data_IF_429738348313
#
_entry.id   IF_429738348313
#
_cell.length_a   1.000
_cell.length_b   1.000
_cell.length_c   1.000
_cell.angle_alpha   90.00
_cell.angle_beta   90.00
_cell.angle_gamma   90.00
#
_symmetry.space_group_name_H-M   'P 1'
#
loop_
_entity.id
_entity.type
_entity.pdbx_description
1 polymer ?
#
# COMPACT_ATOMS: atom_id res chain seq x y z
N UNK A 1 57.21 -74.96 -1.16
CA UNK A 1 56.57 -75.20 -0.03
C UNK A 1 56.70 -74.35 1.20
N UNK A 2 55.68 -73.56 1.69
CA UNK A 2 55.52 -72.63 2.82
C UNK A 2 54.63 -73.54 3.68
N UNK A 3 55.65 -73.69 5.21
CA UNK A 3 54.39 -74.87 6.42
C UNK A 3 53.63 -74.33 6.39
N UNK A 4 52.75 -75.25 6.87
CA UNK A 4 51.18 -75.60 7.32
C UNK A 4 50.68 -74.35 8.28
N UNK A 5 51.61 -74.09 8.85
CA UNK A 5 51.26 -73.00 10.24
C UNK A 5 51.74 -71.17 9.65
N UNK A 6 51.72 -71.28 8.27
CA UNK A 6 51.71 -69.37 7.70
C UNK A 6 50.29 -69.10 7.29
N UNK A 7 49.68 -70.66 6.64
CA UNK A 7 48.29 -70.39 5.95
C UNK A 7 47.15 -70.13 6.99
N UNK A 8 47.24 -70.68 7.86
CA UNK A 8 46.25 -70.18 8.80
C UNK A 8 46.03 -68.73 10.15
N UNK A 9 47.51 -68.15 9.93
CA UNK A 9 47.41 -66.26 9.93
C UNK A 9 46.73 -65.75 9.05
N UNK A 10 47.13 -66.24 7.65
CA UNK A 10 46.58 -64.97 6.70
C UNK A 10 45.11 -65.71 6.50
N UNK A 11 44.53 -66.94 6.88
CA UNK A 11 42.98 -67.08 6.92
C UNK A 11 42.35 -66.26 8.03
N UNK A 12 42.83 -66.48 9.25
CA UNK A 12 42.19 -65.54 10.48
C UNK A 12 42.36 -64.05 10.51
N UNK A 13 43.23 -63.33 9.49
CA UNK A 13 43.05 -61.71 9.26
C UNK A 13 41.76 -60.95 8.54
N UNK A 14 41.29 -62.10 7.75
CA UNK A 14 40.08 -61.85 6.80
C UNK A 14 38.60 -61.66 7.40
N UNK A 15 38.64 -62.25 8.38
CA UNK A 15 37.71 -62.47 9.39
C UNK A 15 36.65 -61.44 10.03
N UNK A 16 37.42 -60.42 10.06
CA UNK A 16 37.37 -59.20 11.04
C UNK A 16 36.30 -58.05 9.90
N UNK A 17 37.02 -58.33 8.43
CA UNK A 17 36.57 -57.39 7.30
C UNK A 17 34.55 -57.78 6.95
N UNK A 18 35.10 -59.02 7.02
CA UNK A 18 33.55 -59.68 6.91
C UNK A 18 32.14 -59.53 7.91
N UNK A 19 32.45 -59.19 9.22
CA UNK A 19 32.15 -58.55 10.08
C UNK A 19 31.49 -57.12 10.36
N UNK A 20 32.75 -56.64 9.64
CA UNK A 20 33.11 -55.06 9.78
C UNK A 20 31.97 -54.36 8.52
N UNK A 21 31.21 -55.24 7.76
CA UNK A 21 30.22 -54.83 6.09
C UNK A 21 29.23 -54.90 6.40
N UNK A 22 28.81 -55.39 8.09
CA UNK A 22 27.04 -55.59 7.80
C UNK A 22 26.83 -54.44 9.46
N UNK A 23 27.01 -53.51 9.21
CA UNK A 23 26.66 -52.07 10.25
C UNK A 23 26.65 -51.37 9.18
N UNK A 24 26.31 -51.29 7.96
CA UNK A 24 25.78 -50.45 6.67
C UNK A 24 24.66 -50.28 7.80
N UNK A 25 24.43 -49.05 8.54
CA UNK A 25 23.44 -48.15 8.84
C UNK A 25 22.73 -48.22 7.50
N UNK A 26 21.41 -48.68 7.42
CA UNK A 26 20.08 -48.13 6.70
C UNK A 26 20.15 -46.84 7.13
N UNK A 27 20.69 -46.17 6.42
CA UNK A 27 20.14 -44.48 6.66
C UNK A 27 18.78 -44.19 5.76
N UNK A 28 18.00 -44.74 6.54
CA UNK A 28 16.44 -44.06 6.11
C UNK A 28 16.63 -42.95 6.27
N UNK A 29 16.52 -42.08 5.08
CA UNK A 29 16.53 -40.96 5.09
C UNK A 29 14.97 -40.62 5.19
N UNK A 30 14.70 -40.22 6.85
CA UNK A 30 13.26 -39.60 7.12
C UNK A 30 12.93 -38.45 6.53
N UNK A 31 12.40 -39.11 5.45
CA UNK A 31 11.73 -37.85 4.05
C UNK A 31 10.70 -37.24 4.94
N UNK A 32 11.41 -35.96 5.56
CA UNK A 32 10.50 -35.05 6.08
C UNK A 32 9.24 -34.33 5.88
N UNK A 33 8.32 -34.98 6.44
CA UNK A 33 6.90 -34.92 5.35
C UNK A 33 6.58 -33.41 5.52
N UNK A 34 6.48 -32.67 4.92
CA UNK A 34 5.81 -31.48 5.02
C UNK A 34 4.53 -31.20 5.35
N UNK A 35 4.48 -30.53 6.51
CA UNK A 35 3.31 -30.29 7.34
C UNK A 35 2.48 -29.31 7.30
N UNK A 36 1.57 -28.58 7.11
CA UNK A 36 0.86 -27.68 7.47
C UNK A 36 0.39 -27.27 8.82
N UNK A 37 0.71 -26.24 9.12
CA UNK A 37 -0.05 -25.65 10.03
C UNK A 37 -1.10 -24.27 9.80
N UNK A 38 -2.11 -24.56 9.84
CA UNK A 38 -3.02 -23.14 10.28
C UNK A 38 -3.43 -22.75 11.45
N UNK A 39 -3.40 -21.71 12.10
CA UNK A 39 -3.92 -20.87 13.45
C UNK A 39 -3.33 -21.82 14.80
N UNK A 40 -1.84 -22.13 14.14
CA UNK A 40 -0.92 -23.95 15.03
C UNK A 40 -1.93 -24.89 14.88
N UNK A 41 -2.85 -25.21 14.73
CA UNK A 41 -3.64 -26.72 14.31
C UNK A 41 -2.99 -27.38 12.99
N UNK A 42 -2.46 -28.51 12.92
CA UNK A 42 -2.03 -29.32 12.05
C UNK A 42 -2.77 -29.78 11.32
N UNK A 43 -2.90 -29.43 9.54
CA UNK A 43 -4.07 -29.97 8.92
C UNK A 43 -3.24 -31.08 8.19
N UNK A 44 -4.69 -32.42 8.29
CA UNK A 44 -4.09 -33.98 8.30
C UNK A 44 -5.13 -33.69 6.85
N UNK A 45 -4.57 -34.71 5.31
CA UNK A 45 -5.39 -34.54 4.70
C UNK A 45 -5.02 -33.95 3.32
N UNK A 46 -4.07 -33.38 3.33
CA UNK A 46 -3.61 -32.14 2.00
C UNK A 46 -2.21 -32.76 1.88
N UNK A 47 -1.89 -32.91 0.82
CA UNK A 47 -0.19 -32.98 0.18
C UNK A 47 0.69 -32.45 -0.02
N UNK A 48 1.17 -31.37 0.33
CA UNK A 48 2.05 -30.45 0.15
C UNK A 48 2.95 -31.09 -0.78
N UNK A 49 3.61 -30.51 -2.05
CA UNK A 49 4.39 -30.86 -3.19
C UNK A 49 5.71 -30.51 -3.28
N UNK A 50 6.85 -30.75 -2.76
CA UNK A 50 8.11 -30.21 -3.09
C UNK A 50 8.56 -30.68 -4.22
N UNK A 51 8.83 -29.46 -5.69
CA UNK A 51 8.69 -29.57 -7.15
C UNK A 51 9.97 -28.56 -7.24
N UNK A 52 10.49 -28.92 -8.33
CA UNK A 52 12.09 -27.95 -8.52
C UNK A 52 12.16 -27.08 -7.19
N UNK A 53 13.03 -27.13 -6.26
CA UNK A 53 12.97 -26.36 -5.35
C UNK A 53 12.01 -25.75 -4.57
N UNK A 54 10.90 -25.85 -4.44
CA UNK A 54 9.60 -24.74 -4.24
C UNK A 54 8.45 -26.32 -3.55
N UNK A 55 8.09 -25.40 -2.60
CA UNK A 55 7.19 -26.36 -1.66
C UNK A 55 5.39 -25.98 -2.03
N UNK A 56 5.16 -26.67 -3.05
CA UNK A 56 3.44 -26.16 -3.28
C UNK A 56 2.27 -26.50 -2.24
N UNK A 57 1.41 -25.74 -2.06
CA UNK A 57 0.70 -25.74 -1.23
C UNK A 57 -0.90 -26.02 -1.99
N UNK A 58 -1.69 -26.95 -0.76
CA UNK A 58 -3.34 -26.85 -2.11
C UNK A 58 -3.70 -25.23 -1.70
N UNK A 59 -4.12 -24.96 -2.94
CA UNK A 59 -4.86 -23.21 -2.90
C UNK A 59 -6.02 -23.44 -2.41
N UNK A 60 -6.68 -24.76 -2.29
CA UNK A 60 -8.10 -24.34 -1.56
C UNK A 60 -8.41 -24.45 -0.33
N UNK A 61 -7.29 -25.74 0.29
CA UNK A 61 -7.11 -25.25 1.61
C UNK A 61 -6.57 -24.23 2.38
N UNK A 62 -5.84 -23.29 1.90
CA UNK A 62 -5.29 -21.78 1.73
C UNK A 62 -6.24 -20.77 1.82
N UNK A 63 -7.54 -21.32 0.86
CA UNK A 63 -8.16 -20.02 0.25
C UNK A 63 -9.32 -20.30 1.10
N UNK A 64 -9.57 -21.55 1.58
CA UNK A 64 -11.22 -21.72 2.53
C UNK A 64 -10.53 -21.39 3.92
N UNK A 65 -9.35 -21.67 4.49
CA UNK A 65 -9.31 -20.98 5.58
C UNK A 65 -9.07 -19.72 5.53
N UNK A 66 -8.98 -19.15 4.41
CA UNK A 66 -9.00 -17.57 4.87
C UNK A 66 -10.44 -17.05 4.69
N UNK A 67 -11.37 -18.33 4.37
CA UNK A 67 -12.81 -17.96 4.96
C UNK A 67 -13.28 -17.78 3.09
N UNK A 68 -12.76 -17.95 2.00
CA UNK A 68 -13.02 -17.80 0.52
C UNK A 68 -13.62 -18.82 0.25
N UNK A 69 -14.64 -19.34 -0.60
CA UNK A 69 -15.15 -20.06 -1.05
C UNK A 69 -14.38 -20.25 -2.54
N UNK A 70 -14.43 -22.12 -2.68
CA UNK A 70 -13.56 -22.45 -3.89
C UNK A 70 -14.36 -23.30 -4.59
N UNK A 71 -14.39 -23.38 -5.65
CA UNK A 71 -15.07 -23.62 -6.73
C UNK A 71 -14.06 -23.79 -8.31
N UNK A 72 -14.18 -25.10 -9.11
CA UNK A 72 -13.52 -25.14 -9.93
C UNK A 72 -14.58 -24.77 -11.18
N UNK A 73 -13.89 -23.66 -12.32
CA UNK A 73 -14.98 -23.78 -13.37
C UNK A 73 -14.43 -24.30 -14.40
N UNK A 74 -15.14 -25.59 -15.06
CA UNK A 74 -14.88 -26.64 -16.05
C UNK A 74 -14.07 -26.18 -17.50
N UNK A 75 -15.02 -25.02 -17.58
CA UNK A 75 -15.04 -24.53 -18.88
C UNK A 75 -13.69 -23.61 -19.22
N UNK A 76 -13.57 -22.80 -18.34
CA UNK A 76 -12.06 -22.24 -18.27
C UNK A 76 -11.24 -23.17 -18.07
N UNK A 77 -11.46 -23.87 -17.33
CA UNK A 77 -10.45 -24.88 -16.86
C UNK A 77 -9.21 -23.91 -15.38
N UNK A 78 -10.15 -23.37 -14.95
CA UNK A 78 -9.68 -22.26 -13.45
C UNK A 78 -10.50 -22.59 -12.63
N UNK A 79 -9.64 -22.32 -11.25
CA UNK A 79 -9.97 -22.19 -10.07
C UNK A 79 -10.98 -21.01 -9.82
N UNK A 80 -11.82 -20.84 -9.50
CA UNK A 80 -12.32 -19.63 -9.10
C UNK A 80 -12.60 -19.50 -7.29
N UNK A 81 -12.05 -18.22 -6.77
CA UNK A 81 -11.74 -18.23 -5.36
C UNK A 81 -12.92 -17.06 -5.54
N UNK A 82 -13.86 -17.02 -4.82
CA UNK A 82 -14.93 -16.18 -4.30
C UNK A 82 -14.38 -15.93 -2.88
N UNK A 83 -14.17 -14.45 -2.60
CA UNK A 83 -13.81 -13.93 -0.94
C UNK A 83 -14.44 -12.64 -1.49
N UNK A 84 -15.73 -12.58 -0.33
CA UNK A 84 -16.25 -10.99 0.44
C UNK A 84 -15.11 -10.41 1.15
N UNK A 85 -13.91 -10.74 0.77
CA UNK A 85 -12.86 -9.96 1.41
C UNK A 85 -11.62 -10.03 0.40
N UNK A 86 -11.59 -8.60 0.36
CA UNK A 86 -10.15 -8.95 -0.97
C UNK A 86 -9.10 -7.86 -0.66
N UNK A 87 -8.22 -7.91 -0.49
CA UNK A 87 -6.52 -7.89 -0.57
C UNK A 87 -6.54 -7.06 -1.34
N UNK A 88 -5.87 -5.55 -0.72
CA UNK A 88 -6.28 -4.07 -2.04
C UNK A 88 -4.59 -3.30 -1.96
N UNK A 89 -4.18 -3.20 -1.24
CA UNK A 89 -2.49 -2.89 -0.46
C UNK A 89 -2.33 -4.47 0.66
N UNK A 90 -0.79 -4.32 0.41
CA UNK A 90 0.34 -4.55 1.67
C UNK A 90 1.65 -4.43 1.87
N UNK A 91 2.04 -4.38 2.97
CA UNK A 91 3.50 -4.48 2.91
C UNK A 91 4.11 -5.64 3.71
N UNK A 92 4.17 -7.07 2.76
CA UNK A 92 4.59 -8.10 3.39
C UNK A 92 5.51 -8.41 4.69
N UNK A 93 6.67 -7.69 4.16
CA UNK A 93 7.63 -7.83 5.11
C UNK A 93 7.23 -7.26 7.07
N UNK A 94 6.81 -6.62 6.98
CA UNK A 94 6.05 -5.71 8.40
C UNK A 94 4.63 -6.56 8.66
N UNK A 95 4.30 -7.12 7.63
CA UNK A 95 2.70 -8.14 8.16
C UNK A 95 2.15 -6.92 7.88
N UNK A 96 1.73 -6.21 6.76
CA UNK A 96 0.60 -5.60 6.94
C UNK A 96 0.23 -5.38 5.90
N UNK A 97 -1.51 -5.93 6.22
CA UNK A 97 -2.22 -6.05 4.87
C UNK A 97 -3.88 -4.98 4.92
N UNK A 98 -4.05 -4.24 3.84
CA UNK A 98 -5.12 -3.77 3.57
C UNK A 98 -6.25 -4.40 2.82
N UNK A 99 -7.27 -4.49 3.29
CA UNK A 99 -8.63 -5.26 2.71
C UNK A 99 -9.84 -4.78 2.74
N UNK A 100 -10.76 -5.04 1.36
CA UNK A 100 -11.69 -4.08 1.33
C UNK A 100 -12.88 -5.54 1.60
N UNK A 101 -14.43 -5.15 2.26
CA UNK A 101 -15.20 -6.27 2.71
C UNK A 101 -16.49 -5.97 1.56
N UNK A 102 -16.52 -4.76 0.78
CA UNK A 102 -17.43 -5.00 0.04
C UNK A 102 -17.23 -4.04 -1.25
N UNK A 103 -18.16 -4.12 -2.75
CA UNK A 103 -18.09 -3.57 -3.54
C UNK A 103 -19.18 -3.17 -4.02
N UNK A 104 -19.48 -1.42 -3.98
CA UNK A 104 -20.55 -0.90 -4.26
C UNK A 104 -20.25 0.20 -5.65
N UNK A 105 -20.74 -0.05 -6.79
CA UNK A 105 -20.84 0.79 -7.74
C UNK A 105 -19.34 1.87 -7.73
N UNK A 106 -18.19 0.58 -8.30
CA UNK A 106 -16.91 1.21 -8.56
C UNK A 106 -16.20 1.52 -6.85
N UNK A 107 -16.28 1.41 -6.44
CA UNK A 107 -15.96 1.76 -4.93
C UNK A 107 -15.80 0.56 -3.74
N UNK A 108 -14.85 0.51 -3.19
CA UNK A 108 -14.67 -0.24 -2.02
C UNK A 108 -14.97 0.41 -0.86
N UNK A 109 -15.69 -0.69 0.36
CA UNK A 109 -16.38 0.16 1.16
C UNK A 109 -15.24 -0.45 2.26
N UNK A 110 -15.74 -0.12 4.25
CA UNK A 110 -15.50 -0.75 5.03
C UNK A 110 -14.26 -1.38 5.17
N UNK A 111 -13.09 -0.94 5.02
CA UNK A 111 -11.18 -1.40 4.44
C UNK A 111 -11.38 -2.26 6.08
N UNK A 112 -10.50 -2.95 5.78
CA UNK A 112 -10.06 -3.32 7.18
C UNK A 112 -8.54 -3.52 7.18
N UNK A 113 -7.48 -2.79 7.89
CA UNK A 113 -6.65 -3.03 8.28
C UNK A 113 -5.87 -4.26 9.01
N UNK A 114 -4.84 -5.16 9.09
CA UNK A 114 -4.51 -5.88 9.35
C UNK A 114 -2.98 -5.79 10.03
N UNK A 115 -2.60 -5.50 11.30
CA UNK A 115 -1.14 -5.42 11.27
C UNK A 115 -0.93 -6.77 12.54
N UNK A 116 0.44 -7.50 12.19
CA UNK A 116 0.46 -9.11 12.95
C UNK A 116 -0.39 -9.60 12.94
N UNK A 117 -1.57 -9.84 11.89
CA UNK A 117 -2.76 -10.60 12.23
C UNK A 117 -3.97 -9.81 13.31
N UNK A 118 -3.73 -8.91 13.73
CA UNK A 118 -4.34 -7.78 14.31
C UNK A 118 -5.39 -7.32 13.79
N UNK A 119 -6.94 -7.10 13.51
CA UNK A 119 -7.43 -6.64 12.31
C UNK A 119 -8.01 -5.64 12.93
N UNK A 120 -8.62 -4.23 12.18
CA UNK A 120 -9.73 -3.40 12.30
C UNK A 120 -10.84 -3.20 11.48
N UNK A 121 -11.61 -2.89 11.36
CA UNK A 121 -12.76 -1.94 10.16
C UNK A 121 -12.47 -0.79 10.47
N UNK A 122 -12.82 0.21 9.67
CA UNK A 122 -12.61 1.60 9.21
C UNK A 122 -13.57 1.36 8.54
N UNK A 123 -14.48 3.12 8.31
CA UNK A 123 -15.23 3.66 7.45
C UNK A 123 -15.08 4.33 6.12
N UNK A 124 -13.85 3.63 5.99
CA UNK A 124 -12.99 4.02 4.38
C UNK A 124 -13.48 3.94 3.55
N UNK A 125 -13.50 4.45 2.08
CA UNK A 125 -13.37 4.19 0.92
C UNK A 125 -12.36 4.62 0.03
N UNK A 126 -12.43 3.91 -1.16
CA UNK A 126 -11.94 3.45 -2.30
C UNK A 126 -11.70 3.33 -3.30
N UNK A 127 -11.87 3.99 -4.42
CA UNK A 127 -11.87 3.57 -5.75
C UNK A 127 -11.79 1.91 -6.22
N UNK A 128 -12.25 1.34 -7.11
CA UNK A 128 -11.60 0.05 -7.29
C UNK A 128 -10.58 -0.09 -8.20
N UNK A 129 -10.27 1.11 -8.91
CA UNK A 129 -9.53 1.29 -10.89
C UNK A 129 -8.19 0.36 -10.08
N UNK A 130 -7.39 0.25 -11.02
CA UNK A 130 -6.26 -0.70 -10.83
C UNK A 130 -5.02 0.13 -10.79
N UNK A 131 -4.97 1.40 -11.39
CA UNK A 131 -4.14 2.88 -11.51
C UNK A 131 -4.23 3.17 -10.08
N UNK A 132 -5.41 3.16 -9.83
CA UNK A 132 -5.79 3.58 -8.20
C UNK A 132 -5.61 3.09 -6.97
N UNK A 133 -4.84 2.02 -6.92
CA UNK A 133 -4.56 1.78 -5.86
C UNK A 133 -3.89 1.77 -4.68
N UNK A 134 -4.38 1.86 -3.03
CA UNK A 134 -4.08 1.85 -2.48
C UNK A 134 -2.25 2.50 -1.73
N UNK A 135 -2.32 3.25 -1.45
CA UNK A 135 -0.20 4.02 -1.31
C UNK A 135 -0.34 3.19 0.50
N UNK A 136 0.79 2.49 0.84
CA UNK A 136 1.39 2.84 2.29
C UNK A 136 2.32 2.69 2.48
N UNK A 137 2.32 3.81 3.58
CA UNK A 137 3.75 3.87 3.92
C UNK A 137 4.30 3.61 5.81
N UNK A 138 4.99 3.21 5.90
CA UNK A 138 5.30 3.01 7.57
C UNK A 138 6.63 3.07 7.64
N UNK A 139 6.32 4.74 8.39
CA UNK A 139 7.52 4.95 8.81
C UNK A 139 7.28 5.82 10.08
N UNK A 140 7.99 6.70 11.04
CA UNK A 140 8.18 7.22 12.20
C UNK A 140 7.80 8.48 11.61
N UNK A 141 6.67 9.11 11.91
CA UNK A 141 6.34 10.50 11.43
C UNK A 141 6.24 11.28 12.77
N UNK A 142 5.80 11.14 14.08
CA UNK A 142 6.13 11.50 15.17
C UNK A 142 7.13 12.13 16.21
N UNK A 143 8.18 11.33 15.33
CA UNK A 143 9.58 11.50 16.33
C UNK A 143 9.52 10.59 17.59
N UNK A 144 8.85 9.49 17.71
CA UNK A 144 8.56 8.80 19.19
C UNK A 144 9.52 7.42 18.72
N UNK A 145 10.25 7.47 17.60
CA UNK A 145 10.81 6.04 17.40
C UNK A 145 10.11 4.71 16.72
N UNK A 146 8.74 5.15 17.28
CA UNK A 146 7.89 4.14 16.75
C UNK A 146 7.37 4.13 15.26
N UNK A 147 7.00 3.60 14.54
CA UNK A 147 6.52 4.00 13.42
C UNK A 147 5.03 4.23 13.07
N UNK A 148 3.92 4.83 12.31
CA UNK A 148 3.20 4.96 11.98
C UNK A 148 2.69 4.31 10.48
N UNK A 149 1.63 3.79 10.26
CA UNK A 149 1.02 3.46 9.24
C UNK A 149 0.28 4.23 8.38
N UNK A 150 0.77 5.08 6.85
CA UNK A 150 -0.06 5.84 6.43
C UNK A 150 -0.75 5.20 5.00
N UNK A 151 -1.86 5.93 5.01
CA UNK A 151 -2.64 4.32 4.03
C UNK A 151 -3.42 6.08 3.31
N UNK A 152 -3.02 6.20 2.04
CA UNK A 152 -3.46 7.15 1.16
C UNK A 152 -4.47 6.13 -0.07
N UNK A 153 -5.62 7.02 -0.43
CA UNK A 153 -6.57 6.41 -0.96
C UNK A 153 -7.21 7.53 -1.88
N UNK A 154 -7.58 6.63 -3.25
CA UNK A 154 -8.47 7.89 -3.64
C UNK A 154 -9.77 7.67 -3.93
N UNK A 155 -11.02 8.86 -4.32
CA UNK A 155 -11.81 8.99 -4.29
C UNK A 155 -12.28 9.02 -5.63
N UNK A 156 -11.61 9.29 -6.25
CA UNK A 156 -11.94 9.44 -7.69
C UNK A 156 -10.65 10.16 -8.42
N UNK A 157 -10.38 10.01 -9.85
CA UNK A 157 -9.16 10.05 -11.13
C UNK A 157 -10.17 10.38 -12.45
N UNK A 158 -9.71 11.73 -12.80
CA UNK A 158 -10.16 11.96 -14.31
C UNK A 158 -9.65 13.13 -14.95
N UNK A 159 -9.48 13.50 -16.14
CA UNK A 159 -8.69 14.49 -16.67
C UNK A 159 -9.13 16.03 -15.96
N UNK A 160 -8.13 16.77 -15.44
CA UNK A 160 -7.89 17.24 -14.26
C UNK A 160 -8.82 17.44 -12.84
N UNK A 161 -8.92 16.19 -12.45
CA UNK A 161 -9.66 15.45 -11.19
C UNK A 161 -8.76 14.44 -10.84
N UNK A 162 -8.51 14.60 -9.33
CA UNK A 162 -7.38 13.44 -8.68
C UNK A 162 -7.85 13.70 -7.28
N UNK A 163 -8.37 12.76 -6.53
CA UNK A 163 -9.13 13.25 -5.42
C UNK A 163 -8.37 12.68 -4.39
N UNK A 164 -7.42 12.73 -3.31
CA UNK A 164 -6.66 11.82 -2.41
C UNK A 164 -7.21 11.48 -1.13
N UNK A 165 -7.86 10.94 -0.45
CA UNK A 165 -7.72 11.10 1.55
C UNK A 165 -6.32 10.30 2.02
N UNK A 166 -5.90 10.57 3.35
CA UNK A 166 -4.82 10.16 3.93
C UNK A 166 -5.47 9.61 5.44
N UNK A 167 -4.97 8.38 5.61
CA UNK A 167 -5.37 7.98 6.99
C UNK A 167 -4.15 7.48 7.44
N UNK A 168 -3.58 7.79 8.79
CA UNK A 168 -2.94 7.35 9.77
C UNK A 168 -2.80 7.12 10.91
N UNK A 169 -2.68 5.73 11.09
CA UNK A 169 -2.88 4.50 11.89
C UNK A 169 -1.90 4.55 12.82
N UNK A 170 -1.96 4.27 14.41
CA UNK A 170 -1.16 3.43 15.43
C UNK A 170 -1.24 2.28 14.96
N UNK A 171 -0.02 1.63 15.31
CA UNK A 171 0.22 0.17 14.48
C UNK A 171 -0.35 -0.56 16.04
N UNK A 172 0.23 -0.57 17.52
CA UNK A 172 -0.01 -0.69 18.61
C UNK A 172 -1.62 -0.67 19.06
N UNK A 173 -2.31 -0.15 18.74
CA UNK A 173 -3.62 0.30 19.15
C UNK A 173 -5.05 0.15 17.94
N UNK A 174 -4.34 0.26 16.67
CA UNK A 174 -5.17 0.62 15.20
C UNK A 174 -5.72 1.71 16.02
N UNK A 175 -5.18 2.77 16.49
CA UNK A 175 -6.13 4.33 16.43
C UNK A 175 -5.28 5.11 15.37
N UNK A 176 -6.93 6.12 14.85
CA UNK A 176 -6.38 6.56 13.53
C UNK A 176 -6.19 7.90 14.08
N UNK A 177 -5.14 8.92 14.18
CA UNK A 177 -4.65 10.16 14.32
C UNK A 177 -5.61 10.91 13.35
N UNK A 178 -6.06 12.19 13.98
CA UNK A 178 -6.22 13.19 13.36
C UNK A 178 -5.07 14.40 13.14
N UNK A 179 -5.69 14.72 11.23
CA UNK A 179 -4.76 15.52 10.22
C UNK A 179 -5.79 16.28 10.38
N UNK A 180 -5.29 17.58 10.30
CA UNK A 180 -6.77 18.77 9.02
C UNK A 180 -6.05 18.67 8.38
N UNK A 181 -7.46 19.44 7.75
CA UNK A 181 -7.95 19.25 6.62
C UNK A 181 -7.31 20.09 5.87
N UNK A 182 -6.89 19.60 4.37
CA UNK A 182 -6.17 20.79 3.75
C UNK A 182 -6.71 21.58 2.97
N UNK A 183 -7.90 21.76 2.96
CA UNK A 183 -8.69 22.76 2.34
C UNK A 183 -9.33 23.40 3.56
N UNK A 184 -9.36 23.02 4.42
CA UNK A 184 -10.15 23.87 5.81
C UNK A 184 -9.03 24.63 5.85
N UNK A 185 -7.43 24.25 5.97
CA UNK A 185 -6.03 25.13 6.19
C UNK A 185 -6.11 26.34 4.98
N UNK A 186 -6.41 25.83 3.80
CA UNK A 186 -6.76 26.96 2.78
C UNK A 186 -7.47 27.60 2.81
N UNK A 187 -8.76 27.24 2.94
CA UNK A 187 -10.42 27.82 3.20
C UNK A 187 -9.16 29.68 4.06
N UNK A 188 -8.65 29.08 5.80
CA UNK A 188 -8.25 30.18 6.47
C UNK A 188 -6.93 30.68 6.56
N UNK A 189 -6.75 30.49 5.71
CA UNK A 189 -4.86 31.00 5.29
C UNK A 189 -4.37 31.43 4.18
N UNK A 190 -5.12 31.22 3.02
CA UNK A 190 -5.61 32.29 1.88
C UNK A 190 -6.32 32.32 1.17
N UNK A 191 -5.60 33.69 0.60
CA UNK A 191 -6.71 34.76 -0.07
C UNK A 191 -6.18 34.86 -1.27
N UNK A 192 -7.37 34.66 -2.28
CA UNK A 192 -7.19 34.83 -4.10
C UNK A 192 -7.84 36.06 -4.65
N UNK A 193 -6.95 37.22 -5.61
CA UNK A 193 -7.96 38.09 -6.16
C UNK A 193 -7.58 37.85 -7.87
N UNK A 194 -8.64 37.61 -8.55
CA UNK A 194 -8.09 37.81 -9.61
C UNK A 194 -8.22 39.32 -10.25
N UNK A 195 -6.86 39.27 -10.89
CA UNK A 195 -6.46 40.89 -11.15
C UNK A 195 -7.05 41.07 -12.77
N UNK A 196 -6.43 40.08 -13.29
CA UNK A 196 -7.32 40.09 -14.88
C UNK A 196 -7.41 38.97 -14.91
N UNK A 197 -7.61 38.66 -17.02
CA UNK A 197 -7.87 37.24 -17.44
C UNK A 197 -5.85 36.57 -17.56
N UNK A 198 -5.60 37.50 -16.97
CA UNK A 198 -3.73 36.59 -17.22
C UNK A 198 -3.08 36.71 -15.77
N UNK A 199 -4.04 37.27 -14.60
CA UNK A 199 -3.06 37.48 -13.47
C UNK A 199 -4.00 37.60 -12.57
N UNK A 200 -3.71 36.22 -11.56
CA UNK A 200 -3.95 36.41 -10.57
C UNK A 200 -3.22 36.43 -9.38
N UNK A 201 -3.99 37.34 -8.19
CA UNK A 201 -2.90 37.33 -6.94
C UNK A 201 -3.26 36.17 -6.01
N UNK A 202 -2.57 35.82 -5.35
CA UNK A 202 -2.31 34.50 -3.99
C UNK A 202 -1.63 35.23 -3.00
N UNK A 203 -2.68 35.17 -1.65
CA UNK A 203 -1.74 35.91 -0.46
C UNK A 203 -1.87 34.96 0.49
N UNK A 204 -0.56 34.35 0.79
CA UNK A 204 -0.11 33.63 1.37
C UNK A 204 0.03 33.94 3.22
N UNK A 205 -0.51 34.38 4.57
CA UNK A 205 -0.17 35.29 5.36
C UNK A 205 0.37 36.47 5.02
N UNK A 206 1.60 36.97 4.84
CA UNK A 206 1.82 38.12 4.39
C UNK A 206 2.70 38.53 3.23
N UNK A 207 2.80 37.03 2.44
CA UNK A 207 3.29 36.95 1.24
C UNK A 207 2.73 37.19 0.56
N UNK A 208 2.61 37.98 -1.13
CA UNK A 208 1.86 38.02 -1.87
C UNK A 208 2.77 37.85 -3.29
N UNK A 209 1.56 37.19 -4.00
CA UNK A 209 2.12 36.29 -5.32
C UNK A 209 1.54 36.55 -6.12
N UNK A 210 2.13 37.42 -7.01
CA UNK A 210 1.35 37.59 -8.20
C UNK A 210 1.84 37.10 -9.31
N UNK A 211 0.63 36.27 -9.71
CA UNK A 211 0.79 34.68 -11.00
C UNK A 211 0.24 35.41 -12.65
N UNK A 212 1.44 35.38 -13.26
CA UNK A 212 0.60 35.48 -14.88
C UNK A 212 0.66 33.96 -15.21
N UNK A 213 -0.92 34.28 -16.02
CA UNK A 213 -1.02 33.26 -16.98
C UNK A 213 -0.72 33.28 -18.07
N UNK A 214 -0.57 32.18 -18.81
CA UNK A 214 -0.44 32.24 -20.18
C UNK A 214 -1.96 32.69 -21.16
N UNK A 215 -0.88 33.93 -22.01
CA UNK A 215 -2.44 34.17 -22.79
C UNK A 215 -2.84 33.34 -23.80
N UNK A 216 -4.25 33.47 -23.88
CA UNK A 216 -5.12 32.63 -24.94
C UNK A 216 -5.61 33.48 -26.04
N UNK A 217 -5.58 32.95 -27.17
CA UNK A 217 -5.83 33.83 -28.18
C UNK A 217 -7.09 34.46 -28.08
N UNK A 218 -8.32 33.32 -27.39
CA UNK A 218 -9.49 33.93 -26.96
C UNK A 218 -9.89 34.33 -25.16
N UNK A 219 -9.68 35.83 -24.78
CA UNK A 219 -10.24 36.65 -23.74
C UNK A 219 -11.59 36.36 -23.56
N UNK A 220 -11.67 35.29 -22.68
CA UNK A 220 -13.18 34.74 -21.97
C UNK A 220 -13.79 36.02 -21.05
N UNK A 221 -13.03 36.91 -20.83
CA UNK A 221 -13.54 37.75 -19.96
C UNK A 221 -14.67 39.09 -21.06
N UNK A 222 -14.15 38.90 -22.22
CA UNK A 222 -14.80 39.69 -23.25
C UNK A 222 -16.38 38.94 -23.26
N UNK A 223 -16.35 37.33 -23.75
CA UNK A 223 -17.19 36.76 -24.12
C UNK A 223 -18.12 36.29 -22.75
N UNK A 224 -17.65 36.25 -21.18
CA UNK A 224 -18.37 36.15 -20.43
C UNK A 224 -18.02 36.78 -19.06
N UNK A 225 -18.71 38.06 -19.44
CA UNK A 225 -18.07 38.73 -18.20
C UNK A 225 -18.80 39.14 -16.85
N UNK A 226 -19.57 38.17 -16.91
CA UNK A 226 -20.03 37.74 -15.38
C UNK A 226 -20.01 36.06 -15.13
N UNK A 227 -18.86 35.18 -15.56
CA UNK A 227 -18.78 34.09 -15.40
C UNK A 227 -17.19 34.09 -14.72
N UNK A 228 -16.66 35.28 -14.93
CA UNK A 228 -15.32 35.08 -14.30
C UNK A 228 -15.78 35.30 -12.79
N UNK A 229 -15.34 34.64 -11.70
CA UNK A 229 -14.42 35.04 -10.77
C UNK A 229 -14.60 33.83 -9.67
N UNK A 230 -14.60 32.77 -9.60
CA UNK A 230 -13.68 31.95 -8.51
C UNK A 230 -12.70 30.78 -8.54
N UNK A 231 -11.82 30.97 -8.05
CA UNK A 231 -10.35 30.49 -7.47
C UNK A 231 -11.17 29.14 -6.88
N UNK A 232 -11.04 27.74 -7.49
CA UNK A 232 -11.38 26.81 -6.83
C UNK A 232 -10.54 25.69 -6.34
N UNK A 233 -10.67 24.88 -5.58
CA UNK A 233 -9.50 24.11 -4.95
C UNK A 233 -10.53 22.65 -4.72
N UNK A 234 -9.83 21.38 -5.06
CA UNK A 234 -9.87 20.56 -4.46
C UNK A 234 -10.77 19.49 -5.83
N UNK A 235 -10.29 19.63 -6.48
CA UNK A 235 -10.33 19.07 -7.53
C UNK A 235 -8.93 18.18 -7.82
N UNK A 236 -8.08 18.71 -7.86
CA UNK A 236 -6.67 17.95 -7.84
C UNK A 236 -5.85 18.22 -6.19
N UNK A 237 -6.21 17.14 -5.47
CA UNK A 237 -5.75 16.29 -3.39
C UNK A 237 -4.51 15.38 -3.72
N UNK A 238 -3.81 15.40 -3.53
CA UNK A 238 -2.58 14.30 -3.34
C UNK A 238 -1.73 14.34 -2.32
N UNK A 239 -1.16 13.75 -1.58
CA UNK A 239 -0.42 13.46 -0.42
C UNK A 239 1.03 12.84 -1.06
N UNK A 240 2.05 13.72 -0.16
CA UNK A 240 3.65 12.71 -0.97
C UNK A 240 4.03 12.28 0.33
N UNK A 241 4.69 11.41 0.99
CA UNK A 241 5.44 10.61 2.25
C UNK A 241 6.88 11.15 1.89
N UNK A 242 7.42 12.07 2.26
CA UNK A 242 8.95 11.78 2.22
C UNK A 242 9.93 12.27 3.39
N UNK A 243 10.91 12.14 3.95
CA UNK A 243 11.56 12.21 4.80
C UNK A 243 11.11 12.64 6.01
N UNK A 244 10.35 11.26 6.86
CA UNK A 244 9.51 11.52 8.01
C UNK A 244 8.04 12.61 7.67
N UNK A 245 8.09 13.28 6.36
CA UNK A 245 7.13 14.43 6.64
C UNK A 245 5.92 14.34 5.64
N UNK A 246 5.17 14.58 6.13
CA UNK A 246 3.41 14.31 5.20
C UNK A 246 3.89 15.78 4.38
N UNK A 247 2.96 15.83 3.42
CA UNK A 247 2.83 16.92 2.12
C UNK A 247 1.58 16.90 1.56
N UNK A 248 0.39 18.02 1.78
CA UNK A 248 -0.58 17.89 1.07
C UNK A 248 -0.74 18.73 0.25
N UNK A 249 -1.08 18.47 -1.25
CA UNK A 249 -0.62 19.09 -2.24
C UNK A 249 -2.02 19.30 -3.15
N UNK A 250 -2.23 21.06 -3.11
CA UNK A 250 -3.38 20.81 -3.43
C UNK A 250 -3.40 21.70 -4.90
N UNK A 251 -4.47 21.55 -5.73
CA UNK A 251 -4.24 21.92 -7.22
C UNK A 251 -5.42 23.27 -6.94
N UNK A 252 -4.38 24.55 -7.76
CA UNK A 252 -5.05 26.14 -7.72
C UNK A 252 -6.09 26.14 -8.91
N UNK A 253 -7.08 26.40 -9.09
CA UNK A 253 -7.53 26.36 -10.23
C UNK A 253 -8.76 27.28 -10.58
N UNK A 254 -8.22 28.13 -11.73
CA UNK A 254 -9.54 29.31 -11.96
C UNK A 254 -10.56 28.59 -12.75
N UNK A 255 -11.55 29.39 -12.94
CA UNK A 255 -12.57 29.32 -13.88
C UNK A 255 -11.44 28.46 -15.21
N UNK A 256 -12.68 27.55 -16.31
CA UNK A 256 -12.39 26.79 -16.86
C UNK A 256 -10.99 25.76 -17.31
N UNK A 257 -10.86 25.27 -16.28
CA UNK A 257 -9.77 24.45 -16.04
C UNK A 257 -8.23 24.72 -15.79
N UNK A 258 -8.09 26.46 -15.77
CA UNK A 258 -6.62 27.32 -15.95
C UNK A 258 -6.30 26.49 -14.92
N UNK A 259 -5.22 25.74 -14.76
CA UNK A 259 -4.27 25.19 -13.72
C UNK A 259 -3.48 25.97 -13.46
N UNK A 260 -3.43 26.71 -11.97
CA UNK A 260 -2.74 27.95 -11.76
C UNK A 260 -1.08 27.49 -11.09
N UNK A 261 -1.34 26.68 -10.34
CA UNK A 261 -0.16 25.95 -9.27
C UNK A 261 -0.64 24.61 -8.51
N UNK A 262 0.17 24.72 -7.47
CA UNK A 262 -0.36 24.25 -6.42
C UNK A 262 -0.36 25.12 -4.55
N UNK A 263 -1.06 25.24 -4.16
CA UNK A 263 -1.19 24.93 -2.72
C UNK A 263 -0.42 23.97 -2.14
N UNK A 264 1.06 23.98 -1.25
CA UNK A 264 1.67 22.81 -0.64
C UNK A 264 1.81 23.07 0.77
N UNK A 265 1.04 22.47 1.71
CA UNK A 265 0.95 21.89 3.15
C UNK A 265 1.94 21.03 3.80
N UNK A 266 2.87 21.39 4.66
CA UNK A 266 3.78 20.45 5.13
C UNK A 266 2.91 20.12 6.73
N UNK A 267 3.22 19.39 6.88
CA UNK A 267 2.61 18.53 8.50
C UNK A 267 3.50 18.56 10.03
N UNK A 268 3.18 18.38 10.68
CA UNK A 268 4.12 18.30 12.04
C UNK A 268 2.68 17.64 12.71
N UNK A 269 3.46 16.93 13.70
CA UNK A 269 3.05 16.32 15.36
C UNK A 269 2.75 16.83 16.01
N UNK A 270 1.64 17.51 16.34
CA UNK A 270 1.57 18.84 17.65
C UNK A 270 0.26 18.18 18.52
N UNK A 271 0.11 18.09 19.55
CA UNK A 271 -1.09 17.90 20.80
C UNK A 271 -1.32 16.50 20.69
N UNK A 272 -1.28 15.72 19.92
CA UNK A 272 -1.47 14.50 19.32
C UNK A 272 -2.47 14.39 18.33
N UNK A 273 -1.85 15.18 17.55
CA UNK A 273 -2.69 15.34 15.98
C UNK A 273 -1.85 16.34 14.60
N UNK A 274 -1.87 15.82 13.76
CA UNK A 274 -0.72 16.65 12.64
C UNK A 274 -1.93 17.70 12.30
N UNK A 275 -1.00 18.49 12.52
CA UNK A 275 -1.08 19.62 12.54
C UNK A 275 -0.33 20.48 11.49
N UNK A 276 -0.96 21.55 10.49
CA UNK A 276 -0.09 22.73 9.21
C UNK A 276 0.93 23.51 10.56
N UNK A 277 2.08 22.78 9.49
CA UNK A 277 3.63 23.35 9.90
C UNK A 277 3.71 24.51 9.14
N UNK A 278 3.54 24.20 7.75
CA UNK A 278 3.98 25.22 6.75
C UNK A 278 2.95 25.15 5.91
N UNK A 279 3.00 26.41 4.78
CA UNK A 279 1.69 26.72 3.95
C UNK A 279 2.70 27.32 2.91
N UNK A 280 2.55 26.72 1.16
CA UNK A 280 3.36 27.64 -0.03
C UNK A 280 2.71 27.62 -1.19
N UNK A 281 2.52 28.64 -2.12
CA UNK A 281 2.23 27.87 -3.30
C UNK A 281 3.80 28.51 -4.02
N UNK A 282 3.46 27.05 -5.03
CA UNK A 282 4.21 26.82 -6.13
C UNK A 282 3.57 27.05 -7.23
N UNK A 283 3.99 27.98 -7.82
CA UNK A 283 3.52 27.91 -10.00
C UNK A 283 3.74 26.59 -10.29
N UNK A 284 3.47 26.17 -11.36
CA UNK A 284 3.04 24.65 -12.20
C UNK A 284 4.12 25.80 -13.68
N UNK A 285 5.19 25.62 -13.58
CA UNK A 285 5.93 25.70 -15.02
C UNK A 285 5.45 24.87 -15.91
N UNK A 286 4.91 25.33 -17.02
CA UNK A 286 4.71 24.38 -18.55
C UNK A 286 6.30 23.85 -19.06
N UNK A 287 7.14 23.16 -18.73
CA UNK A 287 7.77 22.66 -19.47
C UNK A 287 7.29 22.40 -21.11
N UNK A 288 7.89 23.04 -21.89
CA UNK A 288 7.30 23.12 -23.37
C UNK A 288 7.72 21.60 -23.72
#
# INVERSE_FOLDING_TARGET
MLSKKIRFFITLSLLPIVFFSFWINDSYAVQQKISIHLNGEQKTGWDPQFINGRVYVPVKLIAESLGSKVSWDNNKKAVDINSDIKMIASIPEEEIYLYALNKNNNMYKDLIVSINGVKKVFNWETITKIEDLPELHYLDLNNDQKKELVIILSKGHGTGFSNKTIHIVNPENLTEYHIENPLDIIKNNVTTKIISDTEVEIKIGETISNIKLEETPIKLSKLFPESISEISYGNLVYYEISNHTIKAIVGVEGDYLKYIGNIIIEYDFKDGKFKMKNISFKKTSVTN
#
